data_IF_280596580916
#
_entry.id   IF_280596580916
#
_cell.length_a   1.000
_cell.length_b   1.000
_cell.length_c   1.000
_cell.angle_alpha   90.00
_cell.angle_beta   90.00
_cell.angle_gamma   90.00
#
_symmetry.space_group_name_H-M   'P 1'
#
loop_
_entity.id
_entity.type
_entity.pdbx_description
1 polymer ?
#
# COMPACT_ATOMS: atom_id res chain seq x y z
N UNK A 1 -20.87 29.64 -5.15
CA UNK A 1 -21.28 29.63 -4.02
C UNK A 1 -20.62 29.11 -2.91
N UNK A 2 -19.93 29.02 -2.64
CA UNK A 2 -19.69 28.29 -1.08
C UNK A 2 -20.51 28.10 -0.07
N UNK A 3 -21.26 26.84 0.58
CA UNK A 3 -22.55 26.53 1.16
C UNK A 3 -22.11 26.94 2.85
N UNK A 4 -20.76 26.99 3.04
CA UNK A 4 -20.23 26.89 4.40
C UNK A 4 -20.27 28.27 4.95
N UNK A 5 -20.23 28.33 6.21
CA UNK A 5 -19.48 29.35 7.09
C UNK A 5 -17.95 29.50 7.13
N UNK A 6 -17.54 30.24 7.91
CA UNK A 6 -16.14 30.38 7.99
C UNK A 6 -16.00 29.09 8.86
N UNK A 7 -17.02 29.07 10.05
CA UNK A 7 -17.13 28.64 11.66
C UNK A 7 -17.38 27.18 10.96
N UNK A 8 -18.24 26.81 10.44
CA UNK A 8 -18.33 25.61 9.92
C UNK A 8 -17.82 24.56 9.12
N UNK A 9 -16.85 25.56 8.32
CA UNK A 9 -15.32 24.77 7.77
C UNK A 9 -14.14 24.57 8.80
N UNK A 10 -14.15 25.51 9.54
CA UNK A 10 -12.96 25.48 10.27
C UNK A 10 -13.39 24.13 10.82
N UNK A 11 -14.65 23.96 11.91
CA UNK A 11 -14.80 22.51 12.11
C UNK A 11 -14.98 21.61 11.21
N UNK A 12 -15.52 21.60 9.87
CA UNK A 12 -14.86 20.58 8.66
C UNK A 12 -13.45 20.10 8.91
N UNK A 13 -12.51 21.10 8.80
CA UNK A 13 -11.41 20.57 8.71
C UNK A 13 -10.56 20.74 9.72
N UNK A 14 -11.13 21.05 11.07
CA UNK A 14 -10.37 20.43 12.11
C UNK A 14 -11.11 18.91 12.70
N UNK A 15 -11.85 18.37 12.05
CA UNK A 15 -12.89 17.20 12.55
C UNK A 15 -12.18 15.91 11.30
N UNK A 16 -10.80 16.25 10.26
CA UNK A 16 -10.27 15.29 9.11
C UNK A 16 -9.08 14.84 10.45
N UNK A 17 -9.28 13.60 10.19
CA UNK A 17 -8.23 12.90 10.81
C UNK A 17 -6.78 12.29 10.26
N UNK A 18 -5.82 12.71 10.52
CA UNK A 18 -4.10 12.18 9.68
C UNK A 18 -4.27 11.01 9.96
N UNK A 19 -4.71 10.29 10.90
CA UNK A 19 -4.62 8.62 10.93
C UNK A 19 -5.74 7.62 11.47
N UNK A 20 -5.79 6.33 11.21
CA UNK A 20 -6.91 5.94 11.60
C UNK A 20 -7.90 6.10 10.37
N UNK A 21 -8.15 6.74 9.44
CA UNK A 21 -9.10 7.00 8.31
C UNK A 21 -10.05 5.41 8.39
N UNK A 22 -11.19 5.88 7.55
CA UNK A 22 -12.32 5.15 7.41
C UNK A 22 -11.34 3.64 6.23
N UNK A 23 -10.53 4.78 5.48
CA UNK A 23 -10.11 3.97 4.11
C UNK A 23 -8.76 2.62 4.59
N UNK A 24 -8.50 3.47 5.49
CA UNK A 24 -7.07 3.02 5.99
C UNK A 24 -7.51 1.35 6.81
N UNK A 25 -8.14 1.54 7.82
CA UNK A 25 -9.35 0.47 8.69
C UNK A 25 -9.82 -0.48 7.74
N UNK A 26 -10.07 -0.18 6.67
CA UNK A 26 -11.34 -1.00 5.49
C UNK A 26 -9.24 -1.60 5.53
N UNK A 27 -8.81 -1.72 4.51
CA UNK A 27 -7.37 -1.77 4.19
C UNK A 27 -6.31 -2.94 5.23
N UNK A 28 -6.63 -2.68 6.52
CA UNK A 28 -6.24 -3.47 7.46
C UNK A 28 -6.81 -4.44 8.09
N UNK A 29 -7.95 -4.61 7.92
CA UNK A 29 -9.11 -5.65 8.31
C UNK A 29 -8.54 -6.49 6.90
N UNK A 30 -8.84 -6.07 6.17
CA UNK A 30 -8.91 -6.82 4.56
C UNK A 30 -7.58 -7.64 4.91
N UNK A 31 -6.48 -7.05 5.13
CA UNK A 31 -5.23 -7.74 5.19
C UNK A 31 -5.09 -8.38 6.33
N UNK A 32 -5.51 -7.78 7.57
CA UNK A 32 -5.13 -9.13 8.95
C UNK A 32 -6.70 -10.23 8.76
N UNK A 33 -7.28 -10.48 7.78
CA UNK A 33 -8.20 -11.16 7.52
C UNK A 33 -8.05 -12.64 6.52
N UNK A 34 -6.58 -11.46 6.05
CA UNK A 34 -6.37 -13.05 4.98
C UNK A 34 -4.70 -13.43 5.41
N UNK A 35 -4.61 -12.89 6.69
CA UNK A 35 -3.33 -13.38 7.70
C UNK A 35 -1.98 -12.99 7.20
N UNK A 36 -1.99 -11.50 6.93
CA UNK A 36 -1.14 -10.52 6.66
C UNK A 36 -0.87 -9.84 8.08
N UNK A 37 0.91 -9.80 8.19
CA UNK A 37 1.26 -9.07 9.29
C UNK A 37 1.65 -7.97 9.27
N UNK A 38 1.31 -6.71 9.94
CA UNK A 38 1.76 -5.52 9.49
C UNK A 38 2.21 -4.39 10.93
N UNK A 39 2.53 -3.52 10.30
CA UNK A 39 3.11 -2.17 11.89
C UNK A 39 2.73 -1.58 11.09
N UNK A 40 1.77 -0.61 12.03
CA UNK A 40 1.27 0.57 11.66
C UNK A 40 2.23 1.78 11.85
N UNK A 41 2.07 3.06 11.04
CA UNK A 41 3.28 4.10 10.72
C UNK A 41 4.64 3.96 11.51
N UNK A 42 5.62 3.38 11.14
CA UNK A 42 6.54 2.99 11.58
C UNK A 42 7.62 4.49 11.73
N UNK A 43 7.48 5.31 12.33
CA UNK A 43 8.69 6.34 12.64
C UNK A 43 9.82 6.41 12.14
N UNK A 44 10.45 4.78 11.80
CA UNK A 44 11.97 5.40 11.20
C UNK A 44 11.82 5.26 10.04
N UNK A 45 10.76 4.63 8.55
CA UNK A 45 10.64 5.06 7.70
C UNK A 45 9.98 5.81 7.32
N UNK A 46 10.83 7.27 6.12
CA UNK A 46 10.33 7.67 4.81
C UNK A 46 8.69 7.75 4.98
N UNK A 47 8.27 9.07 5.53
CA UNK A 47 7.07 9.48 4.68
C UNK A 47 5.50 9.18 5.38
N UNK A 48 5.94 8.01 6.80
CA UNK A 48 5.64 6.97 7.93
C UNK A 48 4.41 6.40 7.53
N UNK A 49 4.74 5.26 6.73
CA UNK A 49 3.83 4.69 5.77
C UNK A 49 2.68 3.66 6.68
N UNK A 50 1.44 4.12 6.35
CA UNK A 50 -0.18 3.45 6.84
C UNK A 50 0.66 2.24 7.12
N UNK A 51 0.72 1.35 6.60
CA UNK A 51 1.33 -0.22 6.46
C UNK A 51 2.24 -0.16 6.56
N UNK A 52 3.26 -1.59 6.97
CA UNK A 52 4.22 -2.13 7.02
C UNK A 52 4.38 -3.49 6.66
N UNK A 53 4.64 -3.94 5.88
CA UNK A 53 4.57 -5.81 6.02
C UNK A 53 6.30 -5.97 5.95
N UNK A 54 6.82 -5.99 7.00
CA UNK A 54 8.63 -6.01 7.15
C UNK A 54 8.71 -8.03 6.18
N UNK A 55 7.89 -8.56 6.12
CA UNK A 55 7.87 -9.99 5.60
C UNK A 55 7.70 -9.97 4.08
N UNK A 56 7.44 -8.68 3.63
CA UNK A 56 6.98 -8.67 1.89
C UNK A 56 7.90 -7.43 1.74
N UNK A 57 8.53 -6.85 2.71
CA UNK A 57 9.83 -5.77 1.95
C UNK A 57 9.03 -4.41 1.88
N UNK A 58 7.45 -5.11 1.80
CA UNK A 58 6.69 -3.84 1.29
C UNK A 58 6.16 -2.74 2.12
N UNK A 59 5.75 -1.82 1.61
CA UNK A 59 5.14 -0.30 2.76
C UNK A 59 3.70 -0.22 1.29
N UNK A 60 2.47 0.30 2.41
CA UNK A 60 1.51 0.47 1.79
C UNK A 60 0.88 2.11 2.60
N UNK A 61 0.71 3.15 1.50
CA UNK A 61 0.31 4.46 1.70
C UNK A 61 -1.08 4.57 1.43
N UNK A 62 -2.04 4.59 2.08
CA UNK A 62 -3.82 4.73 1.78
C UNK A 62 -3.67 6.74 1.22
N UNK A 63 -3.90 6.54 0.32
CA UNK A 63 -3.70 8.37 -0.68
C UNK A 63 -5.37 8.69 -0.18
N UNK A 64 -5.65 9.75 0.21
CA UNK A 64 -6.99 10.48 0.35
C UNK A 64 -6.65 11.37 -1.39
N UNK A 65 -7.94 11.17 -1.91
CA UNK A 65 -7.86 11.82 -3.46
C UNK A 65 -7.53 13.48 -3.72
N UNK A 66 -7.93 13.95 -3.22
CA UNK A 66 -7.94 15.87 -2.40
C UNK A 66 -6.46 15.60 -2.11
N UNK A 67 -6.26 15.34 -1.50
CA UNK A 67 -4.63 15.85 -0.22
C UNK A 67 -3.60 15.19 -0.73
N UNK A 68 -4.06 14.40 -2.15
CA UNK A 68 -2.04 13.98 -2.78
C UNK A 68 -2.73 14.09 -4.02
N UNK A 69 -3.22 14.85 -4.59
CA UNK A 69 -3.93 15.39 -6.12
C UNK A 69 -3.58 14.43 -6.57
N UNK A 70 -4.94 13.59 -6.45
CA UNK A 70 -5.39 12.30 -7.45
C UNK A 70 -5.85 13.20 -9.23
N UNK A 71 -4.30 12.76 -10.21
CA UNK A 71 -4.95 12.93 -11.47
C UNK A 71 -6.49 12.08 -11.87
N UNK A 72 -6.75 12.73 -12.62
CA UNK A 72 -8.30 12.00 -13.79
C UNK A 72 -9.15 11.60 -12.63
N UNK A 73 -9.04 11.94 -11.20
CA UNK A 73 -10.35 11.41 -10.17
C UNK A 73 -11.11 12.76 -9.95
N UNK A 74 -12.41 12.37 -10.05
CA UNK A 74 -13.45 13.08 -9.90
C UNK A 74 -13.41 13.48 -8.56
N UNK A 75 -13.32 13.02 -7.43
CA UNK A 75 -13.02 13.45 -6.33
C UNK A 75 -12.00 14.22 -6.32
N UNK A 76 -11.07 14.74 -7.03
CA UNK A 76 -9.86 15.89 -6.57
C UNK A 76 -10.47 17.16 -7.84
N UNK A 77 -10.61 17.69 -7.16
CA UNK A 77 -11.82 19.00 -7.34
C UNK A 77 -11.00 20.26 -6.73
N UNK A 78 -10.30 20.95 -6.84
CA UNK A 78 -9.63 21.94 -6.33
C UNK A 78 -10.91 22.89 -5.89
N UNK A 79 -10.64 23.34 -4.81
CA UNK A 79 -12.03 24.65 -4.15
C UNK A 79 -11.61 25.92 -5.10
N UNK A 80 -12.83 26.80 -5.28
CA UNK A 80 -13.06 27.64 -5.97
C UNK A 80 -12.51 28.85 -5.50
N UNK A 81 -12.68 28.71 -3.89
CA UNK A 81 -11.58 29.85 -2.78
C UNK A 81 -10.02 29.47 -2.76
N UNK A 82 -9.67 30.62 -2.55
CA UNK A 82 -7.93 29.96 -2.32
C UNK A 82 -7.53 29.13 -3.48
N UNK A 83 -7.26 29.18 -4.45
CA UNK A 83 -7.25 28.21 -5.09
C UNK A 83 -5.48 27.83 -5.30
N UNK A 84 -4.73 29.12 -5.11
CA UNK A 84 -3.10 29.49 -5.56
C UNK A 84 -2.59 28.91 -3.82
N UNK A 85 -3.19 28.93 -2.68
CA UNK A 85 -3.04 28.23 -1.74
C UNK A 85 -2.88 26.64 -1.28
N UNK A 86 -4.26 26.17 -2.34
CA UNK A 86 -4.75 24.76 -2.45
C UNK A 86 -3.84 24.19 -3.46
N UNK A 87 -3.58 24.64 -4.80
CA UNK A 87 -2.54 24.40 -5.12
C UNK A 87 -1.01 24.40 -4.97
N UNK A 88 -0.41 25.22 -4.35
CA UNK A 88 0.97 25.06 -4.01
C UNK A 88 1.07 23.58 -2.33
N UNK A 89 -0.30 23.79 -2.05
CA UNK A 89 -0.35 23.09 -0.72
C UNK A 89 -0.12 20.96 -1.05
N UNK A 90 -0.80 21.02 -2.17
CA UNK A 90 -1.24 20.09 -3.13
C UNK A 90 0.66 19.39 -3.90
N UNK A 91 0.83 20.56 -4.59
CA UNK A 91 2.04 20.20 -5.28
C UNK A 91 3.22 19.72 -4.30
N UNK A 92 3.50 20.55 -2.82
CA UNK A 92 3.86 20.38 -2.02
C UNK A 92 3.94 18.37 -1.39
N UNK A 93 2.49 18.41 -1.23
CA UNK A 93 2.37 17.22 -0.66
C UNK A 93 2.68 16.19 -1.88
N UNK A 94 2.21 16.17 -3.04
CA UNK A 94 2.96 15.47 -4.46
C UNK A 94 4.30 15.22 -4.61
N UNK A 95 5.13 16.33 -4.07
CA UNK A 95 6.77 16.28 -4.40
C UNK A 95 7.10 15.60 -3.32
N UNK A 96 6.91 15.61 -2.04
CA UNK A 96 7.37 15.10 -0.86
C UNK A 96 6.73 13.08 -1.05
N UNK A 97 6.17 13.28 -1.24
CA UNK A 97 5.66 11.77 -1.59
C UNK A 97 6.10 11.28 -2.72
N UNK A 98 6.65 12.34 -3.63
CA UNK A 98 7.99 11.39 -4.64
C UNK A 98 9.01 11.18 -3.89
N UNK A 99 9.28 11.99 -3.36
CA UNK A 99 10.85 11.87 -2.74
C UNK A 99 10.76 10.87 -1.59
N UNK A 100 9.89 11.16 -0.85
CA UNK A 100 9.65 9.72 0.47
C UNK A 100 9.50 8.14 -0.56
N UNK A 101 8.95 8.30 -1.76
CA UNK A 101 8.67 7.04 -2.28
C UNK A 101 9.92 6.17 -2.61
N UNK A 102 10.67 7.62 -3.64
CA UNK A 102 11.83 7.02 -4.19
C UNK A 102 13.12 6.82 -3.13
N UNK A 103 12.98 7.47 -1.64
CA UNK A 103 13.53 7.12 -0.29
C UNK A 103 13.61 5.73 -0.30
N UNK A 104 12.25 5.68 -0.02
CA UNK A 104 11.43 3.86 0.35
C UNK A 104 12.49 2.96 -0.90
N UNK A 105 12.33 3.22 -1.98
CA UNK A 105 12.89 2.38 -3.10
C UNK A 105 14.39 2.23 -3.20
N UNK A 106 15.24 3.04 -2.46
CA UNK A 106 16.39 2.86 -2.82
C UNK A 106 16.99 2.28 -1.51
N UNK A 107 16.12 2.22 -0.73
CA UNK A 107 16.15 1.30 1.04
C UNK A 107 15.87 -0.40 0.42
N UNK A 108 15.30 -0.22 -0.66
CA UNK A 108 14.59 -1.83 -1.08
C UNK A 108 13.31 -2.00 -0.72
N UNK A 109 12.53 -1.22 -0.72
CA UNK A 109 10.68 -1.34 0.16
C UNK A 109 9.95 -1.43 -1.48
N UNK A 110 9.82 -2.45 -1.36
CA UNK A 110 8.37 -2.13 -2.56
C UNK A 110 7.32 -0.96 -2.03
N UNK A 111 6.86 -0.28 -2.93
CA UNK A 111 5.91 0.90 -2.47
C UNK A 111 4.78 0.47 -3.33
N UNK A 112 3.69 0.50 -2.42
CA UNK A 112 2.12 0.78 -2.95
C UNK A 112 1.01 1.72 -2.48
N UNK A 113 0.36 2.54 -3.39
CA UNK A 113 -0.26 3.67 -2.92
C UNK A 113 -1.72 2.46 -3.25
N UNK A 114 -2.66 3.05 -2.64
CA UNK A 114 -4.11 2.57 -2.78
C UNK A 114 -4.54 4.09 -2.27
N UNK A 115 -5.33 4.79 -3.44
CA UNK A 115 -6.44 5.71 -3.38
C UNK A 115 -7.83 5.53 -2.70
N UNK A 116 -8.03 5.98 -1.84
CA UNK A 116 -9.47 6.41 -1.56
C UNK A 116 -10.67 5.97 -2.33
N UNK A 117 -10.56 6.84 -3.66
CA UNK A 117 -11.79 6.55 -4.56
C UNK A 117 -11.74 4.80 -4.90
N UNK A 118 -10.89 4.39 -4.70
CA UNK A 118 -10.33 2.89 -5.68
C UNK A 118 -10.89 2.15 -4.36
N UNK A 119 -11.51 2.27 -2.90
CA UNK A 119 -12.34 1.38 -1.59
C UNK A 119 -13.47 1.42 -1.68
N UNK A 120 -13.85 2.60 -3.05
CA UNK A 120 -15.67 2.82 -2.78
C UNK A 120 -16.29 1.03 -3.06
N UNK A 121 -17.36 1.34 -2.76
CA UNK A 121 -17.81 -0.55 -2.40
C UNK A 121 -18.21 -0.85 -3.91
N UNK A 122 -18.08 -0.07 -5.06
CA UNK A 122 -18.42 -0.61 -6.52
C UNK A 122 -17.01 -1.75 -7.22
N UNK A 123 -16.28 -1.36 -6.40
CA UNK A 123 -14.78 -1.37 -6.97
C UNK A 123 -13.86 -1.71 -5.92
N UNK A 124 -14.12 -1.43 -4.16
CA UNK A 124 -13.40 -2.42 -3.31
C UNK A 124 -12.70 -3.50 -2.91
N UNK A 125 -13.49 -4.30 -3.76
CA UNK A 125 -13.40 -6.15 -3.83
C UNK A 125 -12.28 -6.03 -4.25
N UNK A 126 -12.59 -5.84 -5.97
CA UNK A 126 -11.78 -5.89 -6.76
C UNK A 126 -10.02 -5.20 -6.45
N UNK A 127 -9.95 -4.09 -6.01
CA UNK A 127 -8.62 -3.12 -5.45
C UNK A 127 -8.06 -4.25 -4.47
N UNK A 128 -9.38 -4.50 -3.39
CA UNK A 128 -7.89 -5.44 -2.30
C UNK A 128 -7.71 -6.82 -3.09
N UNK A 129 -8.29 -7.55 -3.69
CA UNK A 129 -7.99 -8.77 -4.48
C UNK A 129 -6.68 -8.30 -5.07
N UNK A 130 -6.64 -7.39 -6.13
CA UNK A 130 -5.27 -7.17 -6.96
C UNK A 130 -4.53 -6.75 -5.60
N UNK A 131 -4.85 -5.96 -4.75
CA UNK A 131 -3.24 -5.60 -3.40
C UNK A 131 -2.67 -6.75 -3.00
N UNK A 132 -3.97 -8.29 -2.86
CA UNK A 132 -3.74 -9.33 -2.42
C UNK A 132 -2.84 -10.34 -3.19
N UNK A 133 -2.93 -10.27 -4.28
CA UNK A 133 -2.43 -10.96 -5.76
C UNK A 133 -1.04 -9.91 -5.66
N UNK A 134 -0.47 -8.98 -5.67
CA UNK A 134 0.79 -7.75 -6.01
C UNK A 134 1.57 -8.31 -4.68
N UNK A 135 0.97 -8.63 -3.28
CA UNK A 135 1.88 -9.11 -2.01
C UNK A 135 2.43 -10.63 -2.51
N UNK A 136 1.23 -11.14 -2.85
CA UNK A 136 2.12 -12.72 -2.54
C UNK A 136 2.88 -12.73 -4.09
N UNK A 137 2.90 -12.17 -5.35
CA UNK A 137 3.73 -11.65 -6.41
C UNK A 137 5.06 -11.82 -5.94
N UNK A 138 5.23 -10.20 -5.07
CA UNK A 138 6.49 -9.85 -4.69
C UNK A 138 6.73 -9.95 -3.88
N UNK A 139 6.11 -11.54 -2.94
CA UNK A 139 7.03 -12.46 -1.90
C UNK A 139 7.69 -13.70 -2.69
N UNK A 140 6.93 -13.81 -3.86
CA UNK A 140 7.21 -14.70 -4.98
C UNK A 140 8.60 -14.60 -5.61
N UNK A 141 8.90 -13.14 -6.11
CA UNK A 141 9.91 -12.96 -6.43
C UNK A 141 10.93 -12.78 -6.01
N UNK A 142 11.13 -12.19 -5.17
CA UNK A 142 12.51 -11.45 -3.65
C UNK A 142 12.64 -13.09 -3.46
N UNK A 143 12.13 -14.34 -3.47
CA UNK A 143 12.65 -15.52 -3.40
C UNK A 143 13.25 -16.00 -4.04
N UNK A 144 12.70 -16.21 -5.59
CA UNK A 144 13.19 -16.22 -6.60
C UNK A 144 14.56 -16.06 -7.03
N UNK A 145 15.24 -14.85 -6.62
CA UNK A 145 15.99 -14.23 -6.99
C UNK A 145 17.12 -14.84 -5.75
N UNK A 146 17.07 -15.15 -4.78
CA UNK A 146 17.97 -16.01 -3.68
C UNK A 146 17.88 -17.68 -4.13
N UNK A 147 17.25 -18.01 -4.69
CA UNK A 147 17.52 -19.74 -5.23
C UNK A 147 18.52 -19.90 -6.14
N UNK A 148 18.62 -19.08 -7.27
CA UNK A 148 19.64 -19.16 -8.28
C UNK A 148 21.44 -18.43 -8.33
N UNK A 149 21.87 -17.94 -7.10
CA UNK A 149 23.12 -17.53 -7.27
C UNK A 149 23.85 -18.67 -6.63
N UNK A 150 23.62 -19.97 -7.00
CA UNK A 150 24.35 -21.12 -6.83
C UNK A 150 25.64 -21.35 -7.59
N UNK A 151 26.82 -21.02 -7.41
CA UNK A 151 27.68 -21.03 -8.47
C UNK A 151 27.51 -22.84 -9.22
N UNK A 152 27.92 -22.26 -10.37
CA UNK A 152 27.96 -24.23 -11.22
C UNK A 152 29.06 -24.78 -11.33
N UNK A 153 30.26 -24.54 -9.92
CA UNK A 153 30.87 -25.55 -9.32
C UNK A 153 30.64 -26.74 -8.10
N UNK A 154 29.10 -27.10 -7.92
CA UNK A 154 28.41 -28.25 -7.52
C UNK A 154 27.85 -29.13 -8.39
N UNK A 155 27.90 -29.54 -9.48
CA UNK A 155 27.47 -30.32 -10.61
C UNK A 155 27.93 -31.82 -10.31
N UNK A 156 28.20 -31.76 -9.13
CA UNK A 156 28.87 -33.64 -9.26
C UNK A 156 27.97 -34.73 -8.34
N UNK A 157 26.46 -34.36 -8.62
CA UNK A 157 26.08 -35.49 -8.51
C UNK A 157 24.16 -35.46 -8.89
N UNK A 158 24.29 -36.35 -9.25
CA UNK A 158 22.54 -36.28 -10.10
C UNK A 158 21.42 -36.69 -8.88
N UNK A 159 20.50 -36.22 -9.19
CA UNK A 159 19.24 -36.02 -8.41
C UNK A 159 18.39 -35.53 -9.93
N UNK A 160 17.20 -36.35 -10.19
CA UNK A 160 16.24 -36.50 -10.73
C UNK A 160 15.14 -35.42 -10.79
N UNK A 161 14.70 -35.15 -11.99
CA UNK A 161 13.95 -33.95 -12.29
C UNK A 161 12.61 -34.27 -11.70
N UNK A 162 12.39 -33.75 -10.49
CA UNK A 162 10.92 -33.66 -10.00
C UNK A 162 9.95 -33.42 -10.81
N UNK A 163 9.56 -33.64 -11.85
CA UNK A 163 8.14 -33.02 -12.17
C UNK A 163 7.07 -33.07 -11.91
N UNK A 164 6.22 -32.53 -10.24
CA UNK A 164 4.97 -32.43 -9.78
C UNK A 164 4.56 -31.57 -8.63
N UNK A 165 5.32 -30.13 -8.54
CA UNK A 165 5.06 -29.62 -8.07
C UNK A 165 4.89 -27.77 -8.28
N UNK A 166 3.90 -27.71 -9.42
CA UNK A 166 3.50 -26.63 -10.12
C UNK A 166 1.93 -26.35 -9.71
N UNK A 167 1.46 -27.21 -8.07
CA UNK A 167 -0.04 -26.19 -8.42
C UNK A 167 -0.43 -26.24 -6.61
N UNK A 168 0.31 -25.42 -6.23
CA UNK A 168 -0.16 -25.27 -4.45
C UNK A 168 -0.22 -23.78 -4.07
N UNK A 169 -1.75 -23.79 -3.94
CA UNK A 169 -2.41 -22.39 -3.64
C UNK A 169 -1.43 -21.97 -2.66
N UNK A 170 -0.80 -20.38 -2.92
CA UNK A 170 -0.62 -19.75 -1.81
C UNK A 170 -1.13 -19.15 -0.35
N UNK A 171 -2.34 -19.85 -0.50
CA UNK A 171 -2.88 -19.47 0.75
C UNK A 171 -2.99 -20.88 1.69
N UNK A 172 -2.78 -21.99 2.02
CA UNK A 172 -3.24 -22.84 2.46
C UNK A 172 -1.93 -23.43 4.00
N UNK A 173 -1.24 -23.19 3.91
CA UNK A 173 0.29 -23.28 4.77
C UNK A 173 -0.39 -22.74 6.17
N UNK A 174 -1.05 -22.51 6.67
CA UNK A 174 -2.16 -21.88 7.77
C UNK A 174 -2.96 -22.61 8.37
N UNK A 175 -3.21 -23.66 8.47
CA UNK A 175 -4.31 -24.10 9.65
C UNK A 175 -4.11 -25.80 10.06
N UNK A 176 -3.72 -26.15 11.02
CA UNK A 176 -3.69 -27.22 11.92
C UNK A 176 -2.51 -27.23 12.59
N UNK A 177 -2.10 -26.57 13.50
CA UNK A 177 -1.74 -27.24 15.33
C UNK A 177 -2.43 -26.22 16.16
N UNK A 178 -3.13 -26.11 16.82
CA UNK A 178 -3.73 -26.02 18.07
C UNK A 178 -4.52 -27.20 18.40
N UNK A 179 -4.49 -28.08 19.17
CA UNK A 179 -4.75 -28.96 19.86
C UNK A 179 -4.33 -29.05 21.82
#
# INVERSE_FOLDING_TARGET
>A
MDKLTKEQRHRCMSAIKSKNTKPELLVRKFLFSRGFRYRLNHPRLPGHPDLVLRKFRTVIFVNGCFWHGHKGCKYYVLPKTNVEFWQNKIERNQSRDIAERKQLTSMGWHCITIWECQLKPKVRQQTLDALEYTLCHIYLEDRRIKSYETTEEEYGMVAEPVESYAKSKCCLLYTSDAA
#
